data_IF_435302500417
#
_entry.id   IF_435302500417
#
_cell.length_a   1.000
_cell.length_b   1.000
_cell.length_c   1.000
_cell.angle_alpha   90.00
_cell.angle_beta   90.00
_cell.angle_gamma   90.00
#
_symmetry.space_group_name_H-M   'P 1'
#
loop_
_entity.id
_entity.type
_entity.pdbx_description
1 polymer ?
#
# COMPACT_ATOMS: atom_id res chain seq x y z
N UNK A 1 13.43 -43.59 9.78
CA UNK A 1 12.59 -42.41 10.03
C UNK A 1 13.01 -41.68 9.97
N UNK A 2 12.22 -40.36 8.97
CA UNK A 2 12.37 -38.51 8.72
C UNK A 2 12.15 -38.48 10.38
N UNK A 3 13.44 -37.37 10.75
CA UNK A 3 12.55 -36.73 12.18
C UNK A 3 11.70 -35.62 12.15
N UNK A 4 10.82 -35.51 12.65
CA UNK A 4 9.94 -34.43 12.78
C UNK A 4 10.42 -32.96 13.43
N UNK A 5 10.53 -31.67 12.47
CA UNK A 5 11.04 -30.52 12.92
C UNK A 5 9.89 -29.85 13.24
N UNK A 6 10.60 -28.91 14.72
CA UNK A 6 9.40 -28.33 15.21
C UNK A 6 9.77 -26.72 14.86
N UNK A 7 8.71 -26.51 14.04
CA UNK A 7 8.85 -24.79 13.81
C UNK A 7 8.99 -23.60 14.95
N UNK A 8 8.57 -22.83 14.44
CA UNK A 8 8.83 -21.47 15.56
C UNK A 8 7.59 -21.09 15.37
N UNK A 9 6.99 -20.65 16.75
CA UNK A 9 5.72 -20.09 17.55
C UNK A 9 5.12 -19.08 16.97
N UNK A 10 6.49 -18.31 16.07
CA UNK A 10 6.29 -16.92 15.25
C UNK A 10 5.03 -17.29 14.05
N UNK A 11 5.41 -18.57 13.54
CA UNK A 11 4.21 -18.84 12.38
C UNK A 11 2.96 -19.13 12.50
N UNK A 12 2.56 -19.44 13.89
CA UNK A 12 1.48 -19.45 14.55
C UNK A 12 1.13 -18.06 14.49
N UNK A 13 1.50 -16.74 14.69
CA UNK A 13 0.89 -15.58 14.49
C UNK A 13 0.15 -15.20 12.84
N UNK A 14 0.73 -15.92 12.11
CA UNK A 14 -0.03 -15.36 10.54
C UNK A 14 -0.73 -17.03 10.16
N UNK A 15 -2.42 -16.23 9.74
CA UNK A 15 -3.09 -17.06 9.29
C UNK A 15 -2.87 -17.85 8.07
N UNK A 16 -3.99 -19.00 7.48
CA UNK A 16 -3.80 -19.51 6.49
C UNK A 16 -3.94 -18.32 5.24
N UNK A 17 -3.73 -18.32 3.97
CA UNK A 17 -3.73 -17.73 2.99
C UNK A 17 -5.40 -17.25 2.39
N UNK A 18 -5.44 -16.12 3.32
CA UNK A 18 -7.52 -15.66 2.91
C UNK A 18 -7.80 -15.85 1.43
N UNK A 19 -7.31 -15.69 0.54
CA UNK A 19 -7.36 -15.78 -0.94
C UNK A 19 -7.05 -16.75 -1.74
N UNK A 20 -7.22 -17.56 -0.85
CA UNK A 20 -6.79 -19.46 -1.28
C UNK A 20 -7.97 -19.75 -1.54
N UNK A 21 -9.53 -19.83 -1.26
CA UNK A 21 -10.35 -20.52 -1.52
C UNK A 21 -10.81 -19.63 -2.91
N UNK A 22 -10.72 -17.92 -3.26
CA UNK A 22 -10.85 -17.09 -3.93
C UNK A 22 -10.01 -17.55 -5.47
N UNK A 23 -9.15 -17.53 -5.42
CA UNK A 23 -7.65 -18.54 -5.92
C UNK A 23 -7.97 -19.94 -6.46
N UNK A 24 -8.65 -20.49 -5.83
CA UNK A 24 -9.01 -21.65 -6.62
C UNK A 24 -10.28 -22.13 -7.29
N UNK A 25 -11.13 -21.01 -6.55
CA UNK A 25 -12.36 -20.73 -7.37
C UNK A 25 -12.33 -20.04 -8.44
N UNK A 26 -11.21 -19.26 -8.50
CA UNK A 26 -11.02 -18.66 -9.56
C UNK A 26 -10.56 -19.84 -10.93
N UNK A 27 -9.90 -20.18 -10.53
CA UNK A 27 -8.74 -21.68 -11.50
C UNK A 27 -9.88 -22.66 -11.96
N UNK A 28 -10.85 -23.28 -11.11
CA UNK A 28 -12.14 -23.81 -11.50
C UNK A 28 -12.85 -23.04 -12.37
N UNK A 29 -13.00 -21.98 -12.37
CA UNK A 29 -13.76 -21.70 -12.98
C UNK A 29 -12.98 -21.28 -14.75
N UNK A 30 -11.77 -20.77 -14.45
CA UNK A 30 -11.15 -20.48 -16.06
C UNK A 30 -10.72 -21.89 -16.73
N UNK A 31 -10.98 -22.66 -15.92
CA UNK A 31 -10.97 -24.17 -16.70
C UNK A 31 -11.78 -25.01 -17.00
N UNK A 32 -13.17 -24.40 -17.25
CA UNK A 32 -14.42 -24.32 -17.49
C UNK A 32 -14.94 -23.01 -18.65
N UNK A 33 -13.76 -22.74 -18.93
CA UNK A 33 -13.93 -21.52 -20.16
C UNK A 33 -14.91 -20.55 -19.53
N UNK A 34 -15.14 -20.30 -18.18
CA UNK A 34 -15.63 -19.03 -18.12
C UNK A 34 -15.70 -17.84 -17.72
N UNK A 35 -15.43 -16.99 -18.33
CA UNK A 35 -14.92 -14.97 -18.89
C UNK A 35 -15.04 -14.83 -17.17
N UNK A 36 -13.56 -14.24 -17.20
CA UNK A 36 -13.27 -13.84 -15.43
C UNK A 36 -13.13 -12.65 -15.53
N UNK A 37 -13.62 -11.40 -15.07
CA UNK A 37 -13.07 -9.84 -14.71
C UNK A 37 -12.24 -9.70 -13.39
N UNK A 38 -11.28 -9.98 -13.36
CA UNK A 38 -10.35 -9.98 -12.05
C UNK A 38 -10.37 -8.80 -11.56
N UNK A 39 -10.98 -7.80 -10.70
CA UNK A 39 -10.83 -6.50 -9.64
C UNK A 39 -10.34 -6.61 -8.47
N UNK A 40 -9.24 -7.92 -8.24
CA UNK A 40 -9.08 -7.91 -6.67
C UNK A 40 -7.57 -7.76 -6.76
N UNK A 41 -6.76 -7.92 -7.56
CA UNK A 41 -5.72 -7.62 -7.46
C UNK A 41 -4.85 -6.45 -7.45
N UNK A 42 -4.30 -5.94 -6.78
CA UNK A 42 -3.54 -4.39 -6.74
C UNK A 42 -1.84 -4.23 -7.62
N UNK A 43 -2.27 -4.87 -8.97
CA UNK A 43 -0.94 -4.49 -9.83
C UNK A 43 -1.19 -3.92 -10.56
N UNK A 44 -0.90 -2.51 -11.00
CA UNK A 44 -0.75 -1.76 -12.37
C UNK A 44 -0.41 -3.19 -13.58
N UNK A 45 -1.39 -2.35 -14.50
CA UNK A 45 -1.50 -3.04 -15.87
C UNK A 45 -0.93 -2.09 -16.76
N UNK A 46 -0.45 -1.33 -16.36
CA UNK A 46 0.51 -0.15 -17.30
C UNK A 46 1.97 -0.93 -17.33
N UNK A 47 2.65 -0.06 -18.59
CA UNK A 47 4.43 -1.45 -18.87
C UNK A 47 4.81 0.72 -17.86
N UNK A 48 5.96 -0.44 -17.44
CA UNK A 48 7.17 0.17 -16.97
C UNK A 48 7.51 1.30 -18.18
N UNK A 49 7.56 2.69 -18.15
CA UNK A 49 8.56 3.55 -18.99
C UNK A 49 9.92 3.06 -19.64
N UNK A 50 9.82 3.06 -21.08
CA UNK A 50 11.23 2.55 -21.59
C UNK A 50 12.36 2.64 -20.97
N UNK A 51 12.68 3.84 -21.04
CA UNK A 51 13.68 4.76 -20.19
C UNK A 51 14.29 3.87 -18.70
N UNK A 52 13.06 3.56 -17.84
CA UNK A 52 13.55 2.54 -16.58
C UNK A 52 13.95 0.86 -17.16
N UNK A 53 13.39 0.74 -18.30
CA UNK A 53 13.55 -0.80 -18.25
C UNK A 53 15.04 -0.78 -19.32
N UNK A 54 15.64 0.09 -19.82
CA UNK A 54 16.44 0.39 -20.55
C UNK A 54 17.84 0.80 -19.54
N UNK A 55 17.66 1.43 -18.92
CA UNK A 55 18.14 1.81 -17.21
C UNK A 55 19.25 0.80 -16.54
N UNK A 56 17.63 -0.14 -16.60
CA UNK A 56 18.26 -1.72 -15.64
C UNK A 56 18.82 -2.80 -16.79
N UNK A 57 18.73 -2.76 -17.98
CA UNK A 57 19.50 -3.33 -18.74
C UNK A 57 20.73 -3.00 -19.35
N UNK A 58 21.02 -1.77 -19.54
CA UNK A 58 22.26 -1.19 -19.50
C UNK A 58 23.46 -1.22 -18.10
N UNK A 59 22.83 -1.10 -17.14
CA UNK A 59 23.62 -1.17 -15.66
C UNK A 59 23.92 -2.71 -15.50
N UNK A 60 22.83 -3.72 -15.91
CA UNK A 60 22.92 -5.14 -16.21
C UNK A 60 23.65 -6.10 -16.86
N UNK A 61 24.51 -4.79 -17.75
CA UNK A 61 25.65 -5.47 -18.85
C UNK A 61 26.72 -5.05 -18.05
N UNK A 62 27.21 -4.20 -17.02
CA UNK A 62 27.91 -3.79 -16.91
C UNK A 62 28.63 -4.82 -15.48
N UNK A 63 29.98 -5.92 -15.42
CA UNK A 63 30.03 -6.67 -14.68
C UNK A 63 30.32 -6.45 -13.47
N UNK A 64 30.81 -4.99 -12.93
CA UNK A 64 30.63 -4.95 -11.65
C UNK A 64 29.53 -4.49 -11.02
N UNK A 65 28.59 -4.23 -11.66
CA UNK A 65 27.55 -4.10 -11.36
C UNK A 65 26.57 -5.60 -10.47
N UNK A 66 27.46 -6.42 -10.59
CA UNK A 66 26.85 -7.89 -10.03
C UNK A 66 27.78 -8.27 -8.74
N UNK A 67 28.69 -7.56 -8.58
CA UNK A 67 29.39 -7.30 -7.24
C UNK A 67 28.12 -7.02 -6.14
N UNK A 68 28.50 -7.70 -4.82
CA UNK A 68 27.97 -6.91 -3.65
C UNK A 68 27.74 -5.50 -3.36
N UNK A 69 26.18 -5.19 -3.57
CA UNK A 69 26.21 -3.71 -3.42
C UNK A 69 26.09 -3.46 -1.59
N UNK A 70 26.82 -3.19 -0.94
CA UNK A 70 27.03 -3.11 0.67
C UNK A 70 26.30 -2.42 1.16
N UNK A 71 25.62 -1.21 0.38
CA UNK A 71 25.14 0.23 0.41
C UNK A 71 24.47 0.67 -0.62
N UNK A 72 23.65 1.64 -0.79
CA UNK A 72 22.29 2.49 -1.43
C UNK A 72 23.72 3.08 -2.48
N UNK A 73 23.85 3.15 -3.61
CA UNK A 73 24.47 4.41 -4.56
C UNK A 73 24.46 5.69 -3.77
N UNK A 74 25.11 6.41 -3.89
CA UNK A 74 25.75 7.59 -3.38
C UNK A 74 24.78 8.82 -4.49
N UNK A 75 24.67 8.46 -5.81
CA UNK A 75 23.56 8.87 -6.69
C UNK A 75 22.19 8.55 -6.59
N UNK A 76 21.49 7.41 -5.97
CA UNK A 76 20.61 7.13 -5.97
C UNK A 76 20.10 7.82 -4.71
N UNK A 77 20.91 8.18 -3.40
CA UNK A 77 20.28 8.78 -2.06
C UNK A 77 19.70 10.53 -2.86
N UNK A 78 21.04 10.78 -3.58
CA UNK A 78 20.84 12.09 -4.04
C UNK A 78 19.61 12.51 -5.12
N UNK A 79 19.48 11.33 -5.54
CA UNK A 79 17.99 11.85 -6.73
C UNK A 79 16.87 11.65 -5.76
N UNK A 80 16.64 10.68 -4.61
CA UNK A 80 15.61 10.97 -3.79
C UNK A 80 15.05 12.47 -3.53
N UNK A 81 16.71 12.87 -3.03
CA UNK A 81 16.94 14.01 -1.99
C UNK A 81 15.91 15.26 -3.52
N UNK A 82 16.24 14.93 -4.44
CA UNK A 82 15.88 15.95 -5.45
C UNK A 82 15.04 15.50 -6.04
N UNK A 83 14.12 14.39 -5.90
CA UNK A 83 12.80 14.12 -6.31
C UNK A 83 11.86 14.29 -5.41
N UNK A 84 12.49 14.17 -3.92
CA UNK A 84 10.92 14.73 -3.23
C UNK A 84 10.98 16.39 -3.58
N UNK A 85 12.24 17.39 -3.61
CA UNK A 85 12.23 18.54 -3.79
C UNK A 85 10.71 18.49 -5.26
N UNK A 86 11.81 18.09 -6.16
CA UNK A 86 10.44 18.29 -7.64
C UNK A 86 9.11 17.93 -7.26
N UNK A 87 8.94 16.48 -7.11
CA UNK A 87 7.23 16.08 -6.59
C UNK A 87 6.69 16.66 -5.35
N UNK A 88 7.55 16.96 -4.39
CA UNK A 88 6.39 17.07 -3.42
C UNK A 88 7.06 18.83 -2.97
N UNK A 89 8.08 19.29 -3.57
CA UNK A 89 8.41 20.65 -2.93
C UNK A 89 8.53 20.86 -1.25
N UNK A 90 9.46 19.54 -1.20
CA UNK A 90 9.67 19.20 -0.13
C UNK A 90 12.04 19.76 -0.02
N UNK A 91 11.97 20.10 0.76
CA UNK A 91 13.57 21.16 1.22
C UNK A 91 14.13 20.38 2.11
N UNK A 92 15.55 20.48 2.13
CA UNK A 92 15.92 19.86 3.52
C UNK A 92 16.05 18.27 3.64
N UNK A 93 16.18 17.29 2.93
CA UNK A 93 16.27 15.97 3.09
C UNK A 93 17.17 15.81 2.82
N UNK A 94 18.37 15.01 3.23
CA UNK A 94 19.42 14.83 3.33
C UNK A 94 20.04 12.95 3.37
N UNK A 95 21.17 12.61 2.06
CA UNK A 95 21.21 11.28 2.24
C UNK A 95 21.49 10.37 3.25
N UNK A 96 21.90 10.60 4.02
CA UNK A 96 21.49 10.52 5.77
C UNK A 96 20.05 9.60 6.39
N UNK A 97 19.03 10.25 5.98
CA UNK A 97 17.76 10.31 6.01
C UNK A 97 16.68 9.12 4.90
N UNK A 98 17.36 8.36 4.09
CA UNK A 98 16.90 7.87 3.38
C UNK A 98 17.74 6.28 3.14
N UNK A 99 16.88 5.44 2.96
CA UNK A 99 17.51 4.22 2.64
C UNK A 99 16.49 3.15 1.69
N UNK A 100 16.88 2.31 0.68
CA UNK A 100 16.26 1.57 0.17
C UNK A 100 15.90 0.12 0.51
N UNK A 101 14.88 -0.15 0.29
CA UNK A 101 13.77 -1.42 0.43
C UNK A 101 13.71 -2.24 -0.57
N UNK A 102 13.68 -3.42 -0.36
CA UNK A 102 12.88 -4.55 -1.27
C UNK A 102 11.31 -4.61 -1.56
N UNK A 103 10.93 -3.40 -1.32
CA UNK A 103 9.42 -2.74 -1.40
C UNK A 103 9.33 -2.66 0.08
N UNK A 104 7.92 -1.47 0.28
CA UNK A 104 7.46 -1.39 1.42
C UNK A 104 7.56 -2.39 2.52
N UNK A 105 6.40 -3.66 1.66
CA UNK A 105 6.04 -4.83 2.47
C UNK A 105 7.81 -5.01 3.18
N UNK A 106 9.03 -5.26 2.76
CA UNK A 106 10.18 -5.63 3.38
C UNK A 106 10.43 -4.42 4.17
N UNK A 107 10.29 -3.42 3.73
CA UNK A 107 10.46 -2.10 5.12
C UNK A 107 9.85 -2.56 6.22
N UNK A 108 8.86 -2.66 6.28
CA UNK A 108 7.74 -2.42 7.45
C UNK A 108 7.88 -3.49 8.37
N UNK A 109 8.48 -5.08 7.64
CA UNK A 109 9.27 -6.19 8.25
C UNK A 109 10.30 -5.69 9.06
N UNK A 110 11.22 -4.98 8.53
CA UNK A 110 12.31 -4.67 8.62
C UNK A 110 12.38 -3.77 10.10
N UNK A 111 11.50 -3.31 9.86
CA UNK A 111 10.62 -1.56 11.42
C UNK A 111 10.18 -2.10 12.64
N UNK A 112 9.70 -3.16 12.25
CA UNK A 112 9.00 -3.97 13.24
C UNK A 112 10.14 -4.52 14.20
N UNK A 113 11.14 -5.19 13.36
CA UNK A 113 12.05 -6.18 14.29
C UNK A 113 13.33 -5.19 15.07
N UNK A 114 13.29 -4.28 14.20
CA UNK A 114 14.49 -3.32 14.40
C UNK A 114 14.09 -2.19 15.79
N UNK A 115 13.24 -1.87 15.92
CA UNK A 115 12.49 -0.91 16.44
C UNK A 115 11.55 -1.58 17.97
N UNK A 116 10.98 -3.04 17.70
CA UNK A 116 10.07 -3.37 18.36
C UNK A 116 10.11 -3.91 19.58
N UNK A 117 10.04 -4.57 20.85
CA UNK A 117 10.32 -5.42 21.77
C UNK A 117 9.08 -5.73 22.19
N UNK A 118 9.19 -6.70 22.62
CA UNK A 118 8.06 -7.78 23.21
C UNK A 118 7.13 -6.46 23.83
N UNK A 119 5.89 -6.40 23.91
CA UNK A 119 4.53 -6.12 24.41
C UNK A 119 5.13 -4.79 24.08
N UNK A 120 5.55 -3.85 23.25
CA UNK A 120 5.54 -2.32 22.78
C UNK A 120 4.34 -2.21 21.73
N UNK A 121 3.59 -1.50 22.39
CA UNK A 121 2.15 -1.21 21.66
C UNK A 121 2.13 -0.46 19.99
N UNK A 122 1.21 -0.47 19.02
CA UNK A 122 1.81 -0.16 17.96
C UNK A 122 0.09 0.49 17.42
N UNK A 123 0.17 1.32 16.87
CA UNK A 123 -1.24 1.94 16.62
C UNK A 123 -1.56 1.86 15.16
N UNK A 124 -2.41 1.04 14.88
CA UNK A 124 -2.77 0.82 13.18
C UNK A 124 -3.83 0.79 12.78
N UNK A 125 -4.28 1.30 11.64
CA UNK A 125 -5.52 1.12 11.46
C UNK A 125 -6.36 0.18 11.03
N UNK A 126 -7.82 0.10 11.37
CA UNK A 126 -8.66 -1.09 10.93
C UNK A 126 -9.57 -0.74 10.33
N UNK A 127 -10.15 -0.94 8.64
CA UNK A 127 -9.53 -1.85 7.64
C UNK A 127 -8.20 -1.51 7.14
N UNK A 128 -7.33 -2.26 7.50
CA UNK A 128 -6.08 -2.13 6.63
C UNK A 128 -5.09 -2.71 5.71
N UNK A 129 -4.46 -2.20 5.38
CA UNK A 129 -3.07 -3.41 4.19
C UNK A 129 -2.31 -4.31 5.03
N UNK A 130 -2.86 -5.54 4.94
CA UNK A 130 -2.31 -6.60 6.15
C UNK A 130 -0.49 -6.95 6.25
N UNK A 131 -0.13 -6.10 5.60
CA UNK A 131 1.41 -6.32 6.03
C UNK A 131 1.76 -4.96 7.05
N UNK A 132 0.47 -4.49 7.57
CA UNK A 132 1.38 -3.41 8.52
C UNK A 132 1.24 -4.49 9.87
N UNK A 133 0.36 -5.11 10.40
CA UNK A 133 0.17 -6.15 11.25
C UNK A 133 1.18 -6.88 11.34
N UNK A 134 1.72 -7.78 10.38
CA UNK A 134 2.97 -8.64 10.04
C UNK A 134 4.21 -7.96 10.79
N UNK A 135 4.83 -6.53 10.04
CA UNK A 135 6.00 -6.15 10.82
C UNK A 135 5.76 -6.27 12.16
N UNK A 136 4.45 -5.88 12.82
CA UNK A 136 4.35 -5.40 14.45
C UNK A 136 4.85 -6.83 15.00
N UNK A 137 3.93 -7.82 14.45
CA UNK A 137 3.85 -9.31 15.12
C UNK A 137 5.25 -9.99 14.98
N UNK A 138 5.78 -9.66 13.70
CA UNK A 138 7.43 -10.07 13.58
C UNK A 138 8.52 -9.44 14.97
N UNK A 139 8.08 -7.81 15.16
CA UNK A 139 8.82 -7.37 16.12
C UNK A 139 8.01 -7.60 17.63
N UNK A 140 7.66 -8.23 17.92
CA UNK A 140 6.90 -8.81 18.98
C UNK A 140 5.89 -7.56 19.84
N UNK A 141 5.64 -6.75 18.94
CA UNK A 141 4.51 -5.44 19.12
C UNK A 141 2.98 -6.07 19.62
N UNK A 142 2.56 -5.44 20.05
CA UNK A 142 0.93 -5.42 20.10
C UNK A 142 0.27 -4.60 19.24
N UNK A 143 -0.64 -4.84 18.36
CA UNK A 143 -1.33 -4.23 18.02
C UNK A 143 -2.73 -3.32 18.65
N UNK A 144 -2.89 -1.97 18.81
CA UNK A 144 -3.78 -1.20 19.11
C UNK A 144 -4.60 -0.47 18.12
N UNK A 145 -6.03 -1.21 17.47
CA UNK A 145 -6.89 -0.44 16.49
C UNK A 145 -7.31 0.83 16.53
N UNK A 146 -7.39 1.46 15.78
CA UNK A 146 -8.15 2.78 15.39
C UNK A 146 -8.78 2.39 14.17
N UNK A 147 -10.11 2.86 14.49
CA UNK A 147 -11.33 2.36 13.40
C UNK A 147 -11.22 3.39 12.54
N UNK A 148 -10.99 3.22 10.77
CA UNK A 148 -11.53 4.09 10.18
C UNK A 148 -13.19 3.51 9.40
N UNK A 149 -13.95 4.49 9.91
CA UNK A 149 -15.61 4.44 10.34
C UNK A 149 -15.66 5.39 8.80
N UNK A 150 -17.04 4.90 8.55
CA UNK A 150 -17.78 5.92 6.86
C UNK A 150 -18.19 6.95 7.64
N UNK A 151 -18.70 7.19 9.14
CA UNK A 151 -18.80 8.53 9.43
C UNK A 151 -17.61 9.34 9.45
N UNK A 152 -16.34 9.00 9.46
CA UNK A 152 -15.21 10.13 9.41
C UNK A 152 -14.61 9.65 7.90
N UNK A 153 -15.19 9.38 6.78
CA UNK A 153 -15.12 9.31 5.62
C UNK A 153 -13.45 7.90 5.17
N UNK A 154 -13.72 7.42 6.51
CA UNK A 154 -12.51 6.10 6.43
C UNK A 154 -11.75 7.36 6.71
N UNK A 155 -11.20 8.15 7.48
CA UNK A 155 -10.08 8.77 7.49
C UNK A 155 -9.35 8.55 9.06
N UNK A 156 -8.33 8.73 9.75
CA UNK A 156 -7.55 8.28 11.31
C UNK A 156 -8.74 9.45 11.73
N UNK A 157 -9.13 9.38 13.36
CA UNK A 157 -9.22 10.25 13.94
C UNK A 157 -8.62 10.27 15.70
N UNK A 158 -7.85 11.05 15.81
CA UNK A 158 -6.84 10.43 16.48
C UNK A 158 -7.22 10.86 17.98
N UNK A 159 -8.30 11.68 17.69
CA UNK A 159 -9.16 12.42 19.36
C UNK A 159 -9.73 10.97 19.80
N UNK A 160 -10.20 10.12 19.16
CA UNK A 160 -11.09 8.70 19.46
C UNK A 160 -9.76 7.70 20.10
N UNK A 161 -8.35 8.57 20.11
CA UNK A 161 -7.61 7.03 20.56
C UNK A 161 -7.67 7.56 22.27
N UNK A 162 -7.44 6.94 23.09
CA UNK A 162 -7.09 6.96 24.47
C UNK A 162 -5.97 7.77 24.89
N UNK A 163 -5.89 8.56 25.94
CA UNK A 163 -4.31 9.03 26.38
C UNK A 163 -3.43 7.70 27.26
N UNK A 164 -4.01 7.19 27.60
CA UNK A 164 -3.43 6.10 28.87
C UNK A 164 -2.83 5.03 27.76
N UNK A 165 -3.75 4.73 26.14
CA UNK A 165 -3.58 3.95 24.80
C UNK A 165 -2.11 4.63 24.18
N UNK A 166 -2.25 5.87 23.67
CA UNK A 166 -1.16 6.68 23.49
C UNK A 166 -0.18 7.08 23.41
N UNK A 167 -0.15 7.36 25.42
CA UNK A 167 1.34 7.45 25.87
C UNK A 167 1.99 5.98 26.13
N UNK A 168 1.21 4.76 25.93
CA UNK A 168 2.25 3.75 25.85
C UNK A 168 2.38 3.23 24.24
N UNK A 169 1.88 4.14 23.48
CA UNK A 169 2.20 3.64 21.84
C UNK A 169 3.26 4.06 21.51
N UNK A 170 4.48 3.05 20.94
CA UNK A 170 5.87 3.46 20.61
C UNK A 170 5.64 3.68 18.73
N UNK A 171 4.66 3.39 18.26
CA UNK A 171 4.80 3.85 16.61
C UNK A 171 2.74 3.84 16.48
N UNK A 172 2.93 4.46 15.22
CA UNK A 172 1.33 4.81 14.68
C UNK A 172 1.54 4.54 13.06
N UNK A 173 1.56 3.86 12.75
CA UNK A 173 1.25 3.79 10.94
C UNK A 173 -0.21 4.04 10.37
N UNK A 174 -0.16 5.14 9.52
CA UNK A 174 -0.86 5.70 8.62
C UNK A 174 -1.01 5.87 6.75
N UNK A 175 -1.65 4.78 6.64
CA UNK A 175 -1.68 5.14 4.92
C UNK A 175 -2.29 5.91 4.52
N UNK A 176 -2.14 7.08 3.92
CA UNK A 176 -2.80 7.77 2.69
C UNK A 176 -2.40 8.61 1.44
N UNK A 177 -2.22 8.45 0.39
CA UNK A 177 -3.65 7.58 0.00
C UNK A 177 -4.09 5.82 0.23
N UNK A 178 -5.42 5.46 0.58
CA UNK A 178 -5.39 4.55 1.75
C UNK A 178 -6.10 3.15 0.68
N UNK A 179 -5.18 2.07 1.21
CA UNK A 179 -5.67 0.60 0.89
C UNK A 179 -5.89 0.24 2.26
N UNK A 180 -7.41 -0.30 2.15
CA UNK A 180 -8.26 -0.59 1.11
C UNK A 180 -9.06 0.23 0.52
N UNK A 181 -9.41 1.61 2.05
CA UNK A 181 -10.49 2.03 1.45
C UNK A 181 -10.68 3.74 0.75
N UNK A 182 -9.13 4.37 0.27
CA UNK A 182 -9.51 5.08 -1.23
C UNK A 182 -9.38 6.47 -0.19
N UNK A 183 -9.56 6.77 0.82
CA UNK A 183 -9.75 7.98 1.26
C UNK A 183 -8.14 8.26 1.56
N UNK A 184 -7.88 10.26 1.17
CA UNK A 184 -6.59 11.15 1.00
C UNK A 184 -7.12 12.07 2.36
N UNK A 185 -5.87 11.70 2.81
CA UNK A 185 -5.60 13.21 3.98
C UNK A 185 -5.51 14.52 3.27
N UNK A 186 -6.18 15.38 4.02
CA UNK A 186 -5.67 16.73 3.87
C UNK A 186 -4.85 17.01 4.60
N UNK A 187 -4.40 18.08 4.34
CA UNK A 187 -2.57 19.06 5.21
C UNK A 187 -3.29 19.21 6.67
N UNK A 188 -4.37 19.11 6.80
CA UNK A 188 -5.08 19.60 8.23
C UNK A 188 -5.13 18.52 8.92
N UNK A 189 -5.40 17.66 8.22
CA UNK A 189 -5.34 16.00 8.78
C UNK A 189 -3.75 15.31 8.87
N UNK A 190 -3.26 15.77 8.40
CA UNK A 190 -1.79 15.43 9.06
C UNK A 190 -1.02 16.08 9.46
N UNK A 191 -1.48 17.54 9.64
CA UNK A 191 -0.88 18.21 11.07
C UNK A 191 -1.30 17.82 12.31
N UNK A 192 -2.75 17.49 12.11
CA UNK A 192 -3.13 16.47 13.53
C UNK A 192 -2.57 15.44 14.10
N UNK A 193 -2.24 14.61 13.03
CA UNK A 193 -1.65 13.15 13.47
C UNK A 193 -0.38 13.63 13.67
N UNK A 194 0.25 14.82 13.02
CA UNK A 194 1.81 14.96 14.03
C UNK A 194 2.14 15.77 14.96
N UNK A 195 1.13 16.16 15.37
CA UNK A 195 0.95 17.18 16.53
C UNK A 195 0.61 16.08 17.62
N UNK A 196 -0.16 15.28 17.78
CA UNK A 196 -0.45 13.62 18.33
C UNK A 196 0.66 12.93 18.69
N UNK A 197 1.51 12.59 17.37
CA UNK A 197 2.32 11.48 17.71
C UNK A 197 3.24 12.35 18.52
N UNK A 198 3.98 13.91 18.03
CA UNK A 198 4.86 14.62 18.77
C UNK A 198 4.51 14.52 20.25
N UNK A 199 3.68 15.17 20.96
CA UNK A 199 3.12 14.85 21.99
C UNK A 199 3.09 14.07 22.78
N UNK A 200 2.77 12.75 22.18
CA UNK A 200 3.02 11.41 22.67
C UNK A 200 4.19 10.80 22.65
N UNK A 201 5.01 11.29 21.53
CA UNK A 201 6.41 10.69 21.84
C UNK A 201 6.56 9.54 20.66
N UNK A 202 5.24 9.63 20.03
CA UNK A 202 4.92 8.28 18.64
C UNK A 202 5.53 8.72 17.62
N UNK A 203 6.72 7.57 17.19
CA UNK A 203 6.77 7.54 15.44
C UNK A 203 5.65 7.25 15.03
N UNK A 204 5.94 8.49 14.03
CA UNK A 204 4.41 8.47 13.13
C UNK A 204 5.43 7.34 11.84
N UNK A 205 4.70 6.52 11.58
CA UNK A 205 4.99 5.74 9.97
C UNK A 205 4.11 6.21 8.74
N UNK A 206 4.41 7.40 7.83
CA UNK A 206 3.48 7.49 7.39
C UNK A 206 3.60 6.30 5.42
N UNK A 207 2.95 5.48 5.21
CA UNK A 207 2.86 4.64 4.23
C UNK A 207 2.13 5.43 3.22
N UNK A 208 2.96 6.08 1.63
CA UNK A 208 2.69 7.31 0.95
C UNK A 208 3.28 6.42 -0.48
N UNK A 209 2.47 4.80 -0.36
CA UNK A 209 2.66 4.38 -1.50
C UNK A 209 1.72 4.72 -3.29
N UNK A 210 0.38 5.87 -2.91
CA UNK A 210 0.01 5.86 -3.68
C UNK A 210 -0.23 7.14 -4.18
N UNK A 211 0.86 8.41 -3.50
CA UNK A 211 0.68 9.82 -3.46
C UNK A 211 0.37 10.23 -5.01
N UNK A 212 0.61 9.56 -6.07
CA UNK A 212 0.38 9.60 -7.49
C UNK A 212 -0.98 9.22 -7.89
N UNK A 213 -1.30 8.70 -7.26
CA UNK A 213 -2.96 8.15 -7.78
C UNK A 213 -4.21 9.24 -6.83
N UNK A 214 -4.31 10.13 -7.09
CA UNK A 214 -5.45 11.07 -6.48
C UNK A 214 -6.04 11.76 -7.31
N UNK A 215 -7.34 11.62 -7.41
CA UNK A 215 -8.45 11.97 -8.51
C UNK A 215 -9.34 13.58 -7.93
N UNK A 216 -10.16 14.16 -9.45
CA UNK A 216 -10.86 15.31 -8.85
C UNK A 216 -10.05 16.28 -8.55
N UNK A 217 -8.54 16.25 -9.05
CA UNK A 217 -8.12 17.50 -9.03
C UNK A 217 -7.18 17.88 -7.36
N UNK A 218 -7.43 16.53 -6.65
CA UNK A 218 -6.29 16.73 -5.46
C UNK A 218 -4.90 16.80 -5.61
N UNK A 219 -4.24 17.21 -5.01
CA UNK A 219 -2.71 16.62 -4.85
C UNK A 219 -1.99 15.51 -3.79
N UNK A 220 -1.66 15.16 -4.00
CA UNK A 220 -1.04 13.76 -2.96
C UNK A 220 0.68 15.01 -2.43
N UNK A 221 0.41 14.86 -1.16
CA UNK A 221 1.42 15.35 -0.12
C UNK A 221 2.54 14.15 0.31
N UNK A 222 3.91 14.49 0.99
CA UNK A 222 4.44 13.77 1.80
C UNK A 222 3.93 14.36 2.74
N UNK A 223 4.36 13.29 3.93
CA UNK A 223 3.89 13.76 5.00
C UNK A 223 5.15 15.15 6.04
N UNK A 224 5.96 15.13 5.28
CA UNK A 224 6.89 16.49 5.06
C UNK A 224 6.74 17.43 4.76
N UNK A 225 5.88 17.61 3.96
CA UNK A 225 4.98 18.76 4.13
C UNK A 225 4.36 19.59 5.47
N UNK A 226 4.74 18.92 6.21
CA UNK A 226 3.68 19.12 7.66
C UNK A 226 4.60 19.79 8.38
N UNK A 227 4.72 21.26 9.00
CA UNK A 227 5.51 21.21 10.18
C UNK A 227 5.69 20.54 11.44
N UNK A 228 7.05 20.11 11.48
CA UNK A 228 6.92 19.54 12.62
C UNK A 228 6.77 18.05 12.40
N UNK A 229 6.64 17.72 11.62
CA UNK A 229 6.40 16.30 11.10
C UNK A 229 8.08 15.89 10.89
N UNK A 230 8.71 16.22 10.56
CA UNK A 230 10.22 16.15 10.73
C UNK A 230 11.10 15.67 12.42
N UNK A 231 10.19 15.76 13.11
CA UNK A 231 10.70 15.26 14.35
C UNK A 231 9.95 14.18 14.89
N UNK A 232 9.18 13.36 14.32
CA UNK A 232 8.12 11.65 14.78
C UNK A 232 7.99 11.51 13.49
N UNK A 233 8.30 11.69 12.18
CA UNK A 233 8.07 10.97 10.69
C UNK A 233 8.71 9.83 10.61
N UNK A 234 8.53 9.19 9.60
CA UNK A 234 9.69 8.67 8.43
C UNK A 234 8.29 8.21 7.36
N UNK A 235 8.44 8.29 6.10
CA UNK A 235 7.41 7.98 4.73
C UNK A 235 8.22 7.03 4.29
N UNK A 236 7.36 5.91 4.25
CA UNK A 236 6.98 4.95 2.35
C UNK A 236 7.01 5.01 1.63
N UNK A 237 8.15 5.95 0.44
CA UNK A 237 7.83 6.18 -0.96
C UNK A 237 8.12 4.72 -1.62
N UNK A 238 6.99 4.54 -2.45
CA UNK A 238 7.55 3.25 -3.58
C UNK A 238 7.51 3.37 -4.99
N UNK A 239 8.27 3.01 -5.65
CA UNK A 239 7.84 3.37 -7.01
C UNK A 239 7.12 2.43 -7.73
N UNK A 240 6.62 1.56 -6.81
CA UNK A 240 5.91 0.77 -7.46
C UNK A 240 4.87 0.65 -8.13
N UNK A 241 3.65 1.76 -7.95
CA UNK A 241 2.38 2.10 -8.56
C UNK A 241 2.75 3.38 -9.73
N UNK A 242 3.43 4.20 -8.94
CA UNK A 242 4.02 5.29 -9.71
C UNK A 242 4.48 5.04 -10.92
N UNK A 243 5.63 4.41 -10.99
CA UNK A 243 6.38 3.73 -12.51
C UNK A 243 6.03 2.45 -12.77
N UNK A 244 4.84 1.71 -12.79
CA UNK A 244 4.49 0.66 -12.87
C UNK A 244 5.74 -0.73 -12.69
N UNK A 245 6.61 -0.54 -11.65
CA UNK A 245 7.51 -0.99 -11.78
C UNK A 245 7.34 -2.40 -9.95
N UNK A 246 6.25 -2.56 -10.15
CA UNK A 246 6.18 -4.01 -8.90
C UNK A 246 6.95 -4.90 -8.67
N UNK A 247 7.71 -5.65 -9.11
CA UNK A 247 8.09 -6.63 -10.10
C UNK A 247 9.39 -6.38 -9.19
N UNK A 248 10.13 -5.00 -9.72
CA UNK A 248 11.60 -4.57 -9.21
C UNK A 248 11.56 -4.71 -8.01
N UNK A 249 10.22 -4.41 -6.77
CA UNK A 249 10.61 -4.66 -5.53
C UNK A 249 11.65 -3.27 -4.77
N UNK A 250 11.65 -2.67 -5.18
CA UNK A 250 12.08 -0.93 -5.02
C UNK A 250 11.06 0.21 -4.06
N UNK A 251 11.55 0.14 -2.77
CA UNK A 251 11.19 1.50 -2.38
C UNK A 251 11.81 2.21 -1.07
N UNK A 252 11.93 3.31 -1.00
CA UNK A 252 12.67 4.13 -0.25
C UNK A 252 11.97 4.71 1.43
N UNK A 253 12.54 4.47 2.61
CA UNK A 253 12.17 4.90 4.04
C UNK A 253 12.77 6.33 3.84
N UNK A 254 12.18 6.91 4.39
CA UNK A 254 12.50 8.74 4.05
C UNK A 254 12.32 9.17 5.63
N UNK A 255 13.26 10.11 6.33
CA UNK A 255 13.15 10.36 7.74
C UNK A 255 13.80 10.75 8.79
N UNK A 256 14.08 10.37 9.90
CA UNK A 256 13.94 10.15 11.04
C UNK A 256 15.77 9.60 10.55
N UNK A 257 16.75 10.17 11.28
CA UNK A 257 17.69 9.78 10.59
C UNK A 257 18.45 8.73 11.97
N UNK A 258 17.92 8.86 13.12
CA UNK A 258 18.00 7.77 14.19
C UNK A 258 17.38 6.38 13.83
N UNK A 259 16.17 5.96 13.06
CA UNK A 259 15.59 5.45 12.58
C UNK A 259 16.17 5.03 11.45
N UNK A 260 16.29 5.56 10.29
CA UNK A 260 17.15 5.05 9.45
C UNK A 260 18.38 4.63 9.81
N UNK A 261 19.23 4.71 10.62
CA UNK A 261 20.47 3.81 11.16
C UNK A 261 20.25 2.61 11.81
N UNK A 262 19.02 2.50 12.69
CA UNK A 262 19.00 1.03 13.26
C UNK A 262 18.89 0.20 11.93
N UNK A 263 17.59 0.55 11.13
CA UNK A 263 17.21 -0.37 9.86
C UNK A 263 18.18 -0.76 9.17
N UNK A 264 19.40 0.50 9.05
CA UNK A 264 20.28 0.09 8.25
C UNK A 264 21.47 -0.81 8.88
N UNK A 265 21.46 -0.87 10.62
CA UNK A 265 21.98 -2.08 11.11
C UNK A 265 22.08 -3.03 10.80
N UNK A 266 20.15 -3.17 11.55
CA UNK A 266 19.32 -4.47 10.69
C UNK A 266 19.78 -4.78 10.30
N UNK A 267 19.37 -4.46 8.59
CA UNK A 267 19.62 -4.65 6.97
C UNK A 267 21.05 -5.74 7.06
N UNK A 268 22.22 -4.74 7.40
CA UNK A 268 23.40 -5.25 7.04
C UNK A 268 24.03 -6.78 7.74
N UNK A 269 22.53 -7.41 8.79
CA UNK A 269 22.31 -9.13 8.92
C UNK A 269 21.66 -9.65 8.75
N UNK A 270 20.54 -8.92 7.62
CA UNK A 270 19.55 -9.97 6.53
C UNK A 270 20.05 -9.86 5.34
N UNK A 271 20.05 -8.54 4.14
CA UNK A 271 20.36 -9.29 2.89
C UNK A 271 21.64 -7.85 2.32
N UNK A 272 22.15 -7.06 3.14
CA UNK A 272 23.41 -6.35 2.63
C UNK A 272 22.95 -4.87 2.10
N UNK A 273 22.48 -4.89 0.75
CA UNK A 273 22.63 -3.84 -0.05
C UNK A 273 21.60 -4.69 -1.15
N UNK A 274 20.43 -3.46 -2.44
CA UNK A 274 19.77 -3.49 -3.05
C UNK A 274 20.36 -3.89 -4.81
N UNK A 275 20.62 -4.87 -5.44
CA UNK A 275 20.81 -5.02 -6.77
C UNK A 275 21.62 -3.54 -7.81
N UNK A 276 22.57 -3.55 -8.10
CA UNK A 276 22.79 -1.89 -8.63
C UNK A 276 22.13 -1.46 -10.01
N UNK A 277 21.64 -3.00 -10.84
CA UNK A 277 20.76 -2.30 -12.14
C UNK A 277 19.45 -1.91 -11.42
N UNK A 278 18.98 -2.81 -10.12
CA UNK A 278 17.69 -1.88 -9.90
C UNK A 278 17.96 -0.77 -9.89
N UNK A 279 19.11 -0.16 -8.68
CA UNK A 279 19.48 1.11 -8.38
C UNK A 279 19.06 2.46 -9.37
N UNK A 280 20.15 1.64 -10.56
CA UNK A 280 20.12 2.61 -12.00
C UNK A 280 18.77 2.75 -12.55
N UNK A 281 17.87 1.76 -12.27
CA UNK A 281 16.51 2.01 -13.09
C UNK A 281 15.84 2.85 -12.08
N UNK A 282 16.10 2.70 -11.06
CA UNK A 282 15.36 3.48 -9.57
C UNK A 282 15.53 5.35 -10.37
N UNK A 283 17.00 5.72 -10.54
CA UNK A 283 17.67 6.81 -10.81
C UNK A 283 16.63 7.13 -11.82
N UNK A 284 16.48 5.98 -12.84
CA UNK A 284 16.43 6.37 -14.38
C UNK A 284 14.39 7.32 -13.97
N UNK A 285 13.85 6.32 -13.05
CA UNK A 285 12.62 6.63 -12.78
C UNK A 285 12.40 7.72 -12.05
N UNK A 286 13.33 8.37 -11.05
CA UNK A 286 13.05 9.23 -10.73
C UNK A 286 13.58 10.65 -11.40
N UNK A 287 14.60 10.41 -11.84
CA UNK A 287 15.30 11.48 -12.83
C UNK A 287 13.77 12.02 -14.70
N UNK A 288 13.55 10.88 -14.39
CA UNK A 288 12.62 11.23 -16.08
C UNK A 288 11.09 11.97 -16.30
N UNK A 289 10.67 12.12 -17.09
CA UNK A 289 9.23 12.64 -17.50
C UNK A 289 7.88 12.34 -15.93
N UNK A 290 7.36 13.35 -15.44
CA UNK A 290 6.42 13.47 -14.23
C UNK A 290 5.20 13.24 -15.39
N UNK A 291 5.05 13.75 -16.71
CA UNK A 291 3.48 13.67 -17.27
C UNK A 291 3.02 12.64 -17.67
N UNK A 292 3.82 11.31 -18.14
CA UNK A 292 3.01 9.64 -17.74
C UNK A 292 2.54 9.40 -17.10
N UNK A 293 3.17 9.73 -15.19
CA UNK A 293 2.52 9.41 -14.05
C UNK A 293 1.20 10.43 -14.35
N UNK A 294 0.83 11.52 -14.48
CA UNK A 294 -0.51 11.98 -14.65
C UNK A 294 -1.30 11.52 -15.48
N UNK A 295 -1.11 10.77 -16.62
CA UNK A 295 -1.70 10.52 -17.63
C UNK A 295 -2.25 9.51 -17.15
N UNK A 296 -1.67 8.06 -15.97
CA UNK A 296 -1.73 7.33 -15.59
C UNK A 296 -2.93 7.22 -14.34
N UNK A 297 -2.51 8.36 -14.04
CA UNK A 297 -3.96 8.70 -12.75
C UNK A 297 -5.16 9.37 -13.15
N UNK A 298 -5.08 9.90 -14.51
CA UNK A 298 -6.09 10.56 -14.99
C UNK A 298 -7.07 8.96 -16.12
N UNK A 299 -6.61 8.07 -16.44
CA UNK A 299 -6.71 6.98 -16.94
C UNK A 299 -7.29 6.25 -15.07
N UNK A 300 -6.41 6.04 -14.41
CA UNK A 300 -7.37 5.50 -13.26
C UNK A 300 -8.45 6.34 -12.45
N UNK A 301 -8.49 7.90 -12.64
CA UNK A 301 -9.74 8.11 -12.51
C UNK A 301 -11.07 8.12 -13.37
N UNK A 302 -10.63 7.89 -14.92
CA UNK A 302 -12.10 7.62 -15.36
C UNK A 302 -12.14 5.49 -15.15
N UNK A 303 -11.53 5.16 -14.87
CA UNK A 303 -11.85 3.35 -14.24
C UNK A 303 -12.84 3.42 -13.18
N UNK A 304 -11.83 4.85 -12.52
CA UNK A 304 -13.06 4.98 -10.99
C UNK A 304 -14.62 5.72 -11.79
N UNK A 305 -14.63 6.00 -12.33
CA UNK A 305 -16.10 6.74 -12.40
C UNK A 305 -16.56 5.53 -13.33
N UNK A 306 -16.12 4.78 -14.53
CA UNK A 306 -16.97 3.80 -15.24
C UNK A 306 -17.24 2.72 -14.25
N UNK A 307 -16.07 1.89 -13.20
CA UNK A 307 -16.70 1.45 -11.93
C UNK A 307 -17.68 1.73 -11.07
N UNK A 308 -17.80 3.13 -10.20
CA UNK A 308 -18.86 3.41 -9.14
C UNK A 308 -19.76 4.21 -10.06
N UNK A 309 -19.94 4.77 -11.18
CA UNK A 309 -20.72 5.28 -12.02
C UNK A 309 -21.82 3.78 -12.51
N UNK A 310 -21.22 3.10 -13.00
CA UNK A 310 -21.84 1.85 -13.82
C UNK A 310 -22.30 1.10 -12.52
N UNK A 311 -21.79 1.08 -11.21
CA UNK A 311 -22.36 0.31 -9.94
C UNK A 311 -23.71 1.29 -9.65
N UNK A 312 -23.96 2.38 -9.70
CA UNK A 312 -24.67 2.95 -9.22
C UNK A 312 -26.16 2.91 -10.39
N UNK A 313 -25.44 2.93 -11.88
CA UNK A 313 -26.64 2.90 -12.47
C UNK A 313 -27.44 1.95 -12.69
N UNK A 314 -26.60 0.88 -11.82
CA UNK A 314 -27.26 -1.06 -11.25
C UNK A 314 -27.85 -0.91 -10.14
N UNK A 315 -28.34 0.58 -9.09
CA UNK A 315 -28.62 0.14 -7.67
C UNK A 315 -27.90 0.05 -6.86
N UNK A 316 -26.40 -0.24 -6.94
CA UNK A 316 -25.85 -0.23 -5.66
C UNK A 316 -24.80 0.95 -5.75
N UNK A 317 -25.56 1.33 -4.45
CA UNK A 317 -24.58 2.73 -4.47
C UNK A 317 -22.97 2.57 -3.80
N UNK A 318 -22.43 2.76 -4.23
CA UNK A 318 -20.76 2.94 -4.57
C UNK A 318 -20.59 4.20 -4.56
N UNK A 319 -19.65 4.63 -3.03
CA UNK A 319 -18.88 5.57 -3.18
C UNK A 319 -17.90 6.04 -3.97
N UNK A 320 -17.30 6.78 -4.31
CA UNK A 320 -16.42 7.70 -5.16
C UNK A 320 -14.92 7.29 -4.38
N UNK A 321 -13.99 6.63 -4.87
CA UNK A 321 -13.01 6.86 -4.46
C UNK A 321 -11.87 8.13 -4.45
N UNK A 322 -11.29 8.62 -3.56
CA UNK A 322 -10.72 10.27 -3.68
C UNK A 322 -9.26 9.85 -4.36
N UNK A 323 -8.51 8.47 -4.22
CA UNK A 323 -7.45 7.89 -3.91
C UNK A 323 -6.99 6.49 -4.29
N UNK A 324 -6.02 6.28 -4.62
CA UNK A 324 -5.17 4.95 -4.30
C UNK A 324 -5.96 4.47 -5.62
N UNK A 325 -5.46 2.83 -6.26
CA UNK A 325 -6.00 2.27 -7.56
C UNK A 325 -7.63 1.14 -6.69
N UNK A 326 -7.78 1.82 -5.77
CA UNK A 326 -8.61 0.88 -4.81
C UNK A 326 -10.70 1.73 -4.94
N UNK A 327 -11.60 0.74 -5.13
CA UNK A 327 -12.92 1.16 -4.58
C UNK A 327 -13.43 0.35 -3.79
N UNK A 328 -13.77 0.74 -2.59
CA UNK A 328 -14.05 0.22 -1.28
C UNK A 328 -15.58 0.27 -1.63
N UNK A 329 -16.35 -1.32 -1.68
CA UNK A 329 -17.73 -0.74 -1.93
C UNK A 329 -18.56 -1.72 -0.54
N UNK A 330 -19.91 -0.84 -0.47
CA UNK A 330 -20.62 -1.76 0.74
C UNK A 330 -21.04 -3.15 0.42
N UNK A 331 -20.85 -4.31 0.93
CA UNK A 331 -22.08 -5.38 0.41
C UNK A 331 -23.10 -4.98 0.55
N UNK A 332 -24.22 -5.02 -0.58
CA UNK A 332 -25.52 -4.79 -0.77
C UNK A 332 -26.30 -5.71 0.63
N UNK A 333 -27.26 -5.08 0.60
CA UNK A 333 -28.40 -5.43 1.71
C UNK A 333 -28.94 -6.78 1.12
N UNK A 334 -29.50 -8.50 1.90
CA UNK A 334 -29.45 -9.53 1.51
C UNK A 334 -28.72 -10.45 1.41
N UNK A 335 -27.14 -10.42 1.51
CA UNK A 335 -26.31 -10.75 1.05
C UNK A 335 -25.48 -10.82 2.74
N UNK A 336 -24.34 -12.21 2.46
CA UNK A 336 -24.42 -12.56 3.94
C UNK A 336 -22.71 -11.87 3.96
N UNK A 337 -21.94 -12.42 4.57
CA UNK A 337 -20.64 -12.23 5.24
C UNK A 337 -19.56 -11.61 3.53
N UNK A 338 -18.76 -10.61 3.93
CA UNK A 338 -18.30 -10.18 2.74
C UNK A 338 -17.54 -11.19 1.65
N UNK A 339 -16.74 -12.52 2.52
CA UNK A 339 -16.42 -13.51 1.64
C UNK A 339 -17.35 -13.92 0.77
N UNK A 340 -18.73 -14.60 1.17
CA UNK A 340 -20.03 -14.93 0.68
C UNK A 340 -20.31 -14.09 -0.62
N UNK A 341 -20.10 -12.68 -0.18
CA UNK A 341 -20.20 -11.56 -1.31
C UNK A 341 -19.24 -12.10 -2.68
N UNK A 342 -18.50 -12.12 -2.32
CA UNK A 342 -17.10 -12.54 -3.24
C UNK A 342 -17.49 -13.43 -3.98
N UNK A 343 -17.79 -14.77 -3.03
CA UNK A 343 -17.55 -15.85 -4.08
C UNK A 343 -19.51 -16.23 -4.40
N UNK A 344 -20.23 -15.79 -4.23
CA UNK A 344 -21.43 -15.16 -5.39
C UNK A 344 -21.48 -14.06 -6.31
N UNK A 345 -20.37 -13.15 -6.55
CA UNK A 345 -19.53 -12.33 -7.27
C UNK A 345 -19.29 -12.93 -8.59
N UNK A 346 -18.18 -14.02 -8.37
CA UNK A 346 -17.38 -14.63 -9.12
C UNK A 346 -18.33 -15.56 -9.37
N UNK A 347 -18.75 -16.53 -9.28
CA UNK A 347 -19.82 -17.30 -9.37
C UNK A 347 -21.24 -17.40 -10.13
N UNK A 348 -21.57 -16.13 -10.05
CA UNK A 348 -22.53 -15.92 -10.89
C UNK A 348 -22.38 -14.62 -11.79
N UNK A 349 -21.55 -13.44 -11.50
CA UNK A 349 -20.79 -12.41 -12.29
C UNK A 349 -19.88 -13.14 -13.03
N UNK A 350 -18.84 -13.61 -12.90
CA UNK A 350 -17.40 -14.00 -13.03
C UNK A 350 -16.81 -12.72 -13.15
N UNK A 351 -16.91 -12.11 -11.98
CA UNK A 351 -16.36 -10.97 -11.53
C UNK A 351 -15.70 -11.31 -9.83
N UNK A 352 -14.47 -10.43 -9.88
CA UNK A 352 -13.39 -11.37 -8.61
C UNK A 352 -12.97 -9.61 -8.12
N UNK A 353 -13.26 -9.93 -6.69
CA UNK A 353 -13.07 -8.65 -5.79
C UNK A 353 -12.47 -9.62 -4.31
N UNK A 354 -12.18 -8.46 -3.41
CA UNK A 354 -11.53 -8.76 -2.20
C UNK A 354 -12.29 -8.86 -1.11
N UNK A 355 -12.28 -9.44 -0.12
CA UNK A 355 -13.45 -9.45 0.56
C UNK A 355 -13.02 -8.87 1.68
N UNK A 356 -13.85 -7.69 1.99
CA UNK A 356 -13.55 -6.54 3.16
C UNK A 356 -12.53 -6.71 4.76
N UNK A 357 -13.56 -8.31 5.06
CA UNK A 357 -12.69 -9.07 6.25
C UNK A 357 -11.03 -9.31 6.10
N UNK A 358 -11.00 -9.05 4.72
CA UNK A 358 -9.23 -9.55 4.63
C UNK A 358 -8.16 -8.23 4.94
N UNK A 359 -8.77 -7.43 5.38
CA UNK A 359 -8.07 -6.14 5.95
C UNK A 359 -8.32 -5.35 6.93
N UNK A 360 -8.89 -6.20 8.31
CA UNK A 360 -9.02 -6.26 9.55
C UNK A 360 -10.75 -6.75 9.86
N UNK A 361 -10.88 -6.47 11.54
CA UNK A 361 -12.61 -6.80 11.32
C UNK A 361 -13.44 -5.79 11.43
N UNK A 362 -12.99 -4.63 11.09
CA UNK A 362 -14.35 -3.13 10.55
C UNK A 362 -13.99 -3.21 9.16
N UNK A 363 -13.05 -4.12 8.48
CA UNK A 363 -13.82 -4.21 6.59
C UNK A 363 -15.09 -5.17 6.55
N UNK A 364 -15.13 -5.47 7.58
CA UNK A 364 -16.56 -6.55 7.32
C UNK A 364 -17.75 -6.03 7.06
N UNK A 365 -18.34 -6.79 5.88
CA UNK A 365 -19.60 -5.59 5.42
C UNK A 365 -19.10 -5.06 4.04
N UNK A 366 -17.84 -4.70 4.10
CA UNK A 366 -17.28 -4.22 2.23
C UNK A 366 -16.87 -5.51 1.69
N UNK A 367 -16.18 -5.19 0.51
CA UNK A 367 -15.40 -5.64 -0.81
C UNK A 367 -14.66 -4.94 -1.12
N UNK A 368 -13.52 -4.79 -1.52
CA UNK A 368 -12.49 -4.03 -2.32
C UNK A 368 -12.52 -4.66 -3.47
N UNK A 369 -12.60 -3.27 -4.99
CA UNK A 369 -12.16 -3.52 -6.07
C UNK A 369 -10.57 -2.78 -6.68
N UNK A 370 -9.98 -3.13 -7.43
CA UNK A 370 -8.86 -2.61 -7.88
C UNK A 370 -9.26 -2.22 -9.68
N UNK A 371 -8.74 -1.61 -9.69
CA UNK A 371 -8.88 -0.06 -10.99
C UNK A 371 -7.58 -0.72 -11.76
N UNK A 372 -7.36 -2.00 -12.10
CA UNK A 372 -6.18 -2.77 -12.98
C UNK A 372 -7.27 -3.58 -13.98
N UNK A 373 -8.84 -2.92 -14.90
CA UNK A 373 -8.70 -3.20 -16.24
C UNK A 373 -8.83 -2.09 -16.85
N UNK A 374 -9.00 -1.76 -18.23
CA UNK A 374 -9.40 -1.02 -18.80
C UNK A 374 -11.02 -0.92 -19.09
N UNK A 375 -11.26 0.64 -19.04
CA UNK A 375 -12.51 1.04 -19.04
C UNK A 375 -13.45 0.03 -19.69
N UNK A 376 -13.26 -0.57 -20.92
CA UNK A 376 -14.47 -1.23 -21.77
C UNK A 376 -14.42 -2.62 -20.43
N UNK A 377 -13.24 -3.26 -19.85
CA UNK A 377 -13.55 -4.12 -19.40
C UNK A 377 -14.40 -4.04 -17.93
N UNK A 378 -14.08 -2.70 -17.45
CA UNK A 378 -14.82 -2.65 -16.34
C UNK A 378 -16.28 -2.53 -16.29
N UNK A 379 -16.93 -2.13 -17.74
CA UNK A 379 -17.90 -1.49 -18.18
C UNK A 379 -18.52 -3.43 -18.92
N UNK A 380 -18.16 -4.03 -19.44
CA UNK A 380 -18.58 -5.63 -19.30
C UNK A 380 -18.75 -6.54 -17.71
N UNK A 381 -17.71 -5.78 -17.07
CA UNK A 381 -18.21 -6.26 -15.41
C UNK A 381 -19.25 -5.90 -14.78
N UNK A 382 -19.49 -4.78 -15.01
CA UNK A 382 -20.94 -3.83 -14.40
C UNK A 382 -22.42 -4.67 -14.57
N UNK A 383 -21.65 -4.83 -16.60
CA UNK A 383 -23.10 -5.15 -16.80
C UNK A 383 -22.90 -6.84 -16.73
N UNK A 384 -22.30 -7.85 -16.44
CA UNK A 384 -22.21 -9.04 -16.17
C UNK A 384 -22.98 -9.16 -14.56
N UNK A 385 -22.24 -8.33 -13.40
CA UNK A 385 -22.98 -8.06 -12.61
C UNK A 385 -24.56 -7.96 -12.65
N UNK A 386 -25.23 -6.85 -13.45
CA UNK A 386 -26.43 -6.52 -13.67
C UNK A 386 -27.51 -7.63 -14.06
N UNK A 387 -26.80 -8.70 -15.36
CA UNK A 387 -27.22 -9.71 -15.76
C UNK A 387 -27.39 -11.07 -14.88
N UNK A 388 -26.81 -10.46 -13.80
CA UNK A 388 -26.52 -11.87 -12.93
C UNK A 388 -27.54 -11.76 -11.42
N UNK A 389 -27.96 -10.83 -10.97
CA UNK A 389 -29.20 -10.38 -10.82
C UNK A 389 -28.68 -10.23 -8.96
N UNK A 390 -27.18 -10.11 -9.18
CA UNK A 390 -26.88 -9.95 -7.60
C UNK A 390 -27.20 -8.52 -6.85
N UNK A 391 -27.45 -7.17 -7.80
CA UNK A 391 -28.27 -6.09 -7.61
C UNK A 391 -29.49 -5.87 -7.86
N UNK A 392 -30.14 -5.55 -6.91
CA UNK A 392 -31.85 -5.78 -7.56
C UNK A 392 -32.73 -5.85 -6.90
#
# INVERSE_FOLDING_TARGET
MAFEVEFSKRLDLFGAEIFAALNDKKVALEAQGKKLYNLSVGTPDFEPMPHIKQALCDAAMVSENWKYSLRDLPELLDTVCAYYKRRFDVDGITPDQIMSFNGSQDGMGHMGLALLNDGDVVLLPDPCYPVFITGVKLGGGVPYYYHLTKEHNFLPNVKEIPDDVADKAKMMIVSLPANPVGSVGSPELYQEIADFCNAHKILLIHDNAYSDIIFDGAVGHSIFNIPGAETCAVEFFSLSKSFNVTGARISFLVGRRDVIAACKKLRTQIDFGKFIPEQKAAIAAMTGPLEPIKAQCAEYQRRRDALCGGFRSIGWDVPDSHGSMFVWAPVPQGHGTSMEFCMEMIEKAGVICTPGSSFGPSGEGYVRFALTLPVEKITEAVQAVKNSGLIG
#
